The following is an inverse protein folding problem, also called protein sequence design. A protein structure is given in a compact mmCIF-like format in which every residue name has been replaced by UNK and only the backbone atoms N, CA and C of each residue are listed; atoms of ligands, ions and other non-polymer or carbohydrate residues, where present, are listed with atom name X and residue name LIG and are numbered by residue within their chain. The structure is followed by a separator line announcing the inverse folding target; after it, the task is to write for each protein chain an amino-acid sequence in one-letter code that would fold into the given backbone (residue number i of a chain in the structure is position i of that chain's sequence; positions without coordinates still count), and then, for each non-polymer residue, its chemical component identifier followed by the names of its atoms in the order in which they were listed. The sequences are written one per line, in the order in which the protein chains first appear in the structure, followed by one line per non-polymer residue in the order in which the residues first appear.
data_IF_164021697942
#
_entry.id   IF_164021697942
#
_cell.length_a   1.000
_cell.length_b   1.000
_cell.length_c   1.000
_cell.angle_alpha   90.00
_cell.angle_beta   90.00
_cell.angle_gamma   90.00
#
_symmetry.space_group_name_H-M   'P 1'
#
loop_
_entity.id
_entity.type
_entity.pdbx_description
1 polymer ?
#
# COMPACT_ATOMS: atom_id res chain seq x y z
N UNK A 1 -8.22 15.74 -10.97
CA UNK A 1 -7.03 15.42 -11.52
C UNK A 1 -7.46 14.84 -12.91
N UNK A 2 -6.61 15.11 -13.81
CA UNK A 2 -6.57 14.46 -15.21
C UNK A 2 -5.30 14.63 -16.07
N UNK A 3 -4.64 13.40 -16.59
CA UNK A 3 -3.28 13.21 -17.10
C UNK A 3 -3.48 13.88 -18.65
N UNK A 4 -2.49 14.66 -18.97
CA UNK A 4 -2.41 15.56 -20.05
C UNK A 4 -2.02 14.66 -21.14
N UNK A 5 -2.06 12.98 -21.01
CA UNK A 5 -1.37 12.46 -22.29
C UNK A 5 -2.73 11.75 -23.37
N UNK A 6 -3.78 12.63 -22.61
CA UNK A 6 -4.73 11.99 -24.00
C UNK A 6 -5.37 10.90 -24.16
N UNK A 7 -5.24 10.02 -23.10
CA UNK A 7 -5.81 8.53 -22.25
C UNK A 7 -7.16 8.78 -22.22
N UNK A 8 -7.36 9.64 -21.20
CA UNK A 8 -8.64 10.22 -20.53
C UNK A 8 -9.47 10.94 -21.52
N UNK A 9 -11.05 10.40 -21.23
CA UNK A 9 -12.37 11.30 -21.70
C UNK A 9 -12.98 12.47 -21.33
N UNK A 10 -12.57 13.32 -21.50
CA UNK A 10 -13.18 14.65 -20.58
C UNK A 10 -14.65 14.79 -20.79
N UNK A 11 -15.00 14.44 -22.00
CA UNK A 11 -16.06 13.80 -21.55
C UNK A 11 -17.29 13.09 -20.09
N UNK A 12 -16.70 12.70 -19.59
CA UNK A 12 -16.87 12.05 -19.15
C UNK A 12 -16.47 12.46 -17.54
N UNK A 13 -15.52 13.65 -17.38
CA UNK A 13 -15.75 14.64 -16.09
C UNK A 13 -16.98 14.86 -15.37
N UNK A 14 -18.33 14.34 -15.66
CA UNK A 14 -19.49 15.05 -15.33
C UNK A 14 -19.75 13.91 -14.45
N UNK A 15 -19.44 12.27 -14.56
CA UNK A 15 -19.56 11.29 -14.26
C UNK A 15 -18.72 11.29 -12.50
N UNK A 16 -17.54 11.91 -12.91
CA UNK A 16 -16.84 11.77 -11.42
C UNK A 16 -17.06 12.92 -10.73
N UNK A 17 -17.74 14.39 -10.78
CA UNK A 17 -17.99 15.35 -10.70
C UNK A 17 -19.73 14.73 -9.94
N UNK A 18 -20.98 14.35 -10.39
CA UNK A 18 -21.78 14.00 -9.88
C UNK A 18 -22.11 13.31 -8.42
N UNK A 19 -21.18 12.37 -7.94
CA UNK A 19 -21.35 12.20 -6.88
C UNK A 19 -21.07 12.99 -5.55
N UNK A 20 -20.33 13.96 -5.78
CA UNK A 20 -19.71 15.09 -4.94
C UNK A 20 -20.93 16.09 -4.86
N UNK A 21 -21.69 16.57 -5.73
CA UNK A 21 -22.49 17.54 -6.30
C UNK A 21 -24.01 16.63 -4.91
N UNK A 22 -23.82 15.38 -5.42
CA UNK A 22 -25.15 14.71 -4.77
C UNK A 22 -24.61 14.16 -2.98
N UNK A 23 -23.49 14.91 -2.99
CA UNK A 23 -23.02 14.46 -1.52
C UNK A 23 -22.71 13.19 -1.35
N UNK A 24 -22.73 11.83 -1.57
CA UNK A 24 -22.46 10.76 -2.04
C UNK A 24 -20.93 10.58 -1.75
N UNK A 25 -20.22 11.57 -2.11
CA UNK A 25 -18.46 11.27 -1.90
C UNK A 25 -17.74 12.59 -1.83
N UNK A 26 -16.44 12.39 -0.91
CA UNK A 26 -16.04 13.47 -1.19
C UNK A 26 -14.62 13.59 -2.27
N UNK A 27 -14.29 12.48 -2.57
CA UNK A 27 -13.46 12.00 -3.58
C UNK A 27 -13.98 11.12 -4.11
N UNK A 28 -13.88 11.31 -5.60
CA UNK A 28 -13.99 9.95 -7.16
C UNK A 28 -13.12 9.45 -7.44
N UNK A 29 -12.83 8.37 -7.63
CA UNK A 29 -11.69 7.47 -8.52
C UNK A 29 -12.46 7.26 -9.88
N UNK A 30 -11.94 7.34 -10.66
CA UNK A 30 -11.89 6.85 -11.90
C UNK A 30 -11.44 5.60 -12.30
N UNK A 31 -11.90 4.50 -12.47
CA UNK A 31 -11.76 3.42 -12.26
C UNK A 31 -11.75 2.42 -14.33
N UNK A 32 -10.66 2.17 -14.83
CA UNK A 32 -10.53 1.22 -16.30
C UNK A 32 -11.63 -0.03 -15.33
N UNK A 33 -11.56 -0.13 -14.08
CA UNK A 33 -11.76 -2.09 -14.15
C UNK A 33 -13.02 -2.01 -13.07
N UNK A 34 -13.97 -1.46 -12.76
CA UNK A 34 -15.22 -1.45 -11.59
C UNK A 34 -15.91 -2.43 -12.19
N UNK A 35 -16.66 -2.42 -13.71
CA UNK A 35 -17.30 -2.87 -14.68
C UNK A 35 -16.25 -4.33 -15.06
N UNK A 36 -15.56 -4.87 -15.16
CA UNK A 36 -14.51 -6.03 -15.12
C UNK A 36 -13.36 -5.60 -16.04
N UNK A 37 -12.80 -6.92 -17.02
CA UNK A 37 -11.47 -6.50 -17.32
C UNK A 37 -11.45 -5.66 -18.65
N UNK A 38 -10.69 -4.37 -18.69
CA UNK A 38 -10.56 -3.50 -20.07
C UNK A 38 -10.10 -4.45 -21.21
N UNK A 39 -10.78 -4.84 -22.06
CA UNK A 39 -10.22 -5.72 -22.96
C UNK A 39 -8.59 -5.36 -23.59
N UNK A 40 -8.53 -4.40 -23.84
CA UNK A 40 -7.39 -3.35 -23.98
C UNK A 40 -6.29 -3.50 -23.08
N UNK A 41 -6.32 -3.92 -21.86
CA UNK A 41 -5.12 -3.90 -21.15
C UNK A 41 -4.69 -4.92 -21.12
N UNK A 42 -2.86 -5.05 -21.72
CA UNK A 42 -2.21 -6.36 -21.61
C UNK A 42 -2.57 -7.21 -19.92
N UNK A 43 -2.66 -8.37 -20.25
CA UNK A 43 -3.00 -9.07 -18.96
C UNK A 43 -1.51 -9.08 -17.87
N UNK A 44 -0.48 -8.85 -18.53
CA UNK A 44 0.63 -9.01 -17.52
C UNK A 44 0.97 -7.35 -16.68
N UNK A 45 0.13 -6.50 -17.10
CA UNK A 45 -0.11 -5.02 -16.97
C UNK A 45 -1.37 -5.03 -15.68
N UNK A 46 -2.11 -5.94 -15.60
CA UNK A 46 -3.62 -6.11 -15.27
C UNK A 46 -3.45 -7.01 -13.57
N UNK A 47 -2.09 -7.78 -13.90
CA UNK A 47 -1.57 -8.30 -12.67
C UNK A 47 -0.33 -7.29 -11.96
N UNK A 48 0.28 -6.70 -12.90
CA UNK A 48 1.38 -5.77 -11.97
C UNK A 48 0.12 -4.72 -11.28
N UNK A 49 -0.83 -4.13 -12.03
CA UNK A 49 -1.83 -3.12 -11.23
C UNK A 49 -2.55 -3.71 -10.60
N UNK A 50 -3.41 -5.36 -9.92
CA UNK A 50 -3.47 -5.92 -9.23
C UNK A 50 -2.91 -5.84 -7.94
N UNK A 51 -1.61 -6.11 -7.92
CA UNK A 51 -0.69 -6.04 -6.89
C UNK A 51 -0.55 -4.88 -6.24
N UNK A 52 -0.25 -3.76 -7.30
CA UNK A 52 -0.13 -2.44 -6.65
C UNK A 52 -1.56 -2.01 -5.96
N UNK A 53 -2.86 -2.35 -6.40
CA UNK A 53 -3.94 -1.80 -5.91
C UNK A 53 -4.26 -2.61 -4.76
N UNK A 54 -4.00 -3.84 -4.47
CA UNK A 54 -3.75 -4.70 -3.28
C UNK A 54 -2.91 -3.90 -1.77
N UNK A 55 -2.06 -3.89 -2.49
CA UNK A 55 -0.85 -2.96 -1.14
C UNK A 55 -0.85 -1.54 -1.21
N UNK A 56 -2.02 -0.49 -2.33
CA UNK A 56 -2.86 0.70 -1.53
C UNK A 56 -3.81 0.51 -0.78
N UNK A 57 -4.43 -0.55 -1.39
CA UNK A 57 -5.71 -1.07 -0.03
C UNK A 57 -5.53 -1.29 0.77
N UNK A 58 -4.21 -2.03 1.61
CA UNK A 58 -3.76 -2.26 2.47
C UNK A 58 -3.38 -0.67 3.46
N UNK A 59 -2.58 -0.19 2.56
CA UNK A 59 -1.50 1.09 3.00
C UNK A 59 -2.92 2.05 3.47
N UNK A 60 -3.95 2.39 2.43
CA UNK A 60 -5.05 3.39 2.40
C UNK A 60 -6.21 2.85 3.72
N UNK A 61 -6.22 1.52 4.11
CA UNK A 61 -7.60 1.09 4.25
C UNK A 61 -8.90 1.21 3.32
N UNK A 62 -8.67 1.44 2.26
CA UNK A 62 -9.83 1.62 1.10
C UNK A 62 -10.15 -0.21 0.33
N UNK A 63 -11.00 0.23 -0.42
CA UNK A 63 -11.08 -0.93 -1.16
C UNK A 63 -11.43 -0.19 -2.81
N UNK A 64 -10.24 -0.08 -3.42
CA UNK A 64 -10.01 0.75 -4.94
C UNK A 64 -9.65 -0.64 -5.75
N UNK A 65 -10.53 -0.58 -7.17
CA UNK A 65 -10.05 -1.32 -8.12
C UNK A 65 -9.24 -1.05 -9.13
N UNK A 66 -8.89 0.59 -8.88
CA UNK A 66 -7.68 0.91 -9.98
C UNK A 66 -6.98 2.08 -9.09
N UNK A 67 -5.84 1.85 -8.56
CA UNK A 67 -5.29 3.00 -7.61
C UNK A 67 -4.85 3.88 -8.59
N UNK A 68 -4.12 3.45 -9.37
CA UNK A 68 -3.08 4.36 -10.24
C UNK A 68 -3.79 5.06 -11.42
N UNK A 69 -5.27 5.13 -11.57
CA UNK A 69 -5.66 5.84 -12.30
C UNK A 69 -5.69 7.52 -11.74
N UNK A 70 -5.13 8.28 -13.01
CA UNK A 70 -4.88 9.75 -12.97
C UNK A 70 -6.41 10.56 -12.76
N UNK A 71 -7.06 10.23 -13.51
CA UNK A 71 -8.49 10.72 -13.49
C UNK A 71 -9.43 10.53 -12.00
N UNK A 72 -9.60 11.72 -11.49
CA UNK A 72 -10.22 11.70 -10.45
C UNK A 72 -11.22 13.40 -9.95
N UNK A 73 -11.86 12.94 -9.20
CA UNK A 73 -12.63 14.19 -8.95
C UNK A 73 -12.78 14.90 -6.98
N UNK A 74 -12.51 15.81 -6.52
CA UNK A 74 -12.45 16.26 -5.29
C UNK A 74 -13.47 16.86 -4.67
N UNK A 75 -14.06 16.99 -3.64
CA UNK A 75 -15.15 17.95 -3.06
C UNK A 75 -13.83 18.97 -2.48
N UNK A 76 -14.27 20.18 -2.92
CA UNK A 76 -13.28 21.48 -2.01
C UNK A 76 -13.10 21.39 -0.81
N UNK A 77 -13.51 21.23 0.00
CA UNK A 77 -13.16 20.86 2.12
C UNK A 77 -11.97 19.62 2.18
N UNK A 78 -11.59 18.84 0.92
CA UNK A 78 -11.06 17.89 0.92
C UNK A 78 -9.42 18.71 0.73
N UNK A 79 -9.20 20.05 0.32
CA UNK A 79 -7.88 20.39 -0.16
C UNK A 79 -6.88 20.44 1.14
N UNK A 80 -7.13 20.59 2.32
CA UNK A 80 -6.15 20.50 3.36
C UNK A 80 -5.99 18.74 3.70
N UNK A 81 -6.60 18.00 3.25
CA UNK A 81 -5.89 16.73 3.77
C UNK A 81 -5.09 15.82 3.12
N UNK A 82 -4.72 16.35 1.81
CA UNK A 82 -3.12 16.01 1.00
C UNK A 82 -1.90 16.47 1.05
N UNK A 83 -1.14 15.64 1.33
CA UNK A 83 0.05 15.86 1.64
C UNK A 83 1.53 16.13 0.74
N UNK A 84 0.79 15.89 -0.88
CA UNK A 84 1.87 15.84 -1.76
C UNK A 84 3.13 15.75 -1.91
N UNK A 85 3.50 15.10 -0.95
CA UNK A 85 4.71 14.40 -0.73
C UNK A 85 5.81 13.63 -1.76
N UNK A 86 4.38 12.81 -2.03
CA UNK A 86 5.04 11.81 -3.33
C UNK A 86 5.73 12.86 -4.73
N UNK A 87 6.45 11.96 -5.50
CA UNK A 87 7.05 12.89 -6.75
C UNK A 87 6.87 11.90 -7.60
N UNK A 88 6.07 11.77 -8.65
CA UNK A 88 6.02 10.88 -10.13
C UNK A 88 4.59 9.97 -9.46
N UNK A 89 4.34 9.26 -10.27
CA UNK A 89 3.45 8.29 -9.99
C UNK A 89 2.69 7.84 -8.42
N UNK A 90 4.15 8.10 -7.62
CA UNK A 90 3.62 7.71 -6.22
C UNK A 90 2.45 8.31 -5.53
N UNK A 91 2.15 9.51 -6.02
CA UNK A 91 1.25 10.93 -6.12
C UNK A 91 -0.43 10.22 -5.37
N UNK A 92 -0.83 9.25 -6.55
CA UNK A 92 -1.62 8.92 -6.74
C UNK A 92 -2.10 7.84 -5.73
N UNK A 93 -1.02 7.15 -5.51
CA UNK A 93 -1.08 5.99 -3.69
C UNK A 93 -1.40 7.20 -2.73
N UNK A 94 -0.38 7.75 -2.79
CA UNK A 94 -0.43 8.66 -1.33
C UNK A 94 -1.24 9.89 -1.21
N UNK A 95 -1.83 9.80 -2.48
CA UNK A 95 -3.80 10.91 -2.30
C UNK A 95 -4.55 9.97 -1.62
N UNK A 96 -4.65 8.42 -1.92
CA UNK A 96 -5.41 7.61 -1.61
C UNK A 96 -5.40 7.23 -0.44
N UNK A 97 -3.95 7.04 0.18
CA UNK A 97 -3.27 6.74 1.57
C UNK A 97 -3.93 8.19 2.72
N UNK A 98 -3.44 9.26 2.22
CA UNK A 98 -4.12 10.51 2.97
C UNK A 98 -5.59 10.39 2.89
N UNK A 99 -5.88 10.09 1.84
CA UNK A 99 -7.63 9.85 1.95
C UNK A 99 -8.71 9.08 2.86
N UNK A 100 -7.91 7.80 3.06
CA UNK A 100 -8.16 6.82 3.81
C UNK A 100 -7.89 7.30 4.84
N UNK A 101 -6.46 7.93 5.07
CA UNK A 101 -6.67 7.90 6.73
C UNK A 101 -7.27 8.90 7.13
N UNK A 102 -7.89 10.21 6.91
CA UNK A 102 -8.81 10.99 7.25
C UNK A 102 -10.01 10.71 6.87
N UNK A 103 -10.47 9.53 6.55
CA UNK A 103 -11.82 9.22 6.59
C UNK A 103 -12.65 9.29 5.64
N UNK A 104 -12.51 9.75 4.69
CA UNK A 104 -12.88 10.42 3.30
C UNK A 104 -13.93 9.24 2.51
N UNK A 105 -15.20 9.96 2.39
CA UNK A 105 -15.93 9.32 1.61
C UNK A 105 -15.93 8.99 -0.14
N UNK A 106 -15.17 7.89 -0.17
CA UNK A 106 -14.74 7.62 -1.48
C UNK A 106 -15.18 6.82 -2.50
N UNK A 107 -15.45 7.12 -3.37
CA UNK A 107 -16.37 6.27 -5.02
C UNK A 107 -15.68 6.24 -5.77
N UNK A 108 -15.84 5.00 -6.85
CA UNK A 108 -15.34 4.81 -8.01
C UNK A 108 -16.28 4.72 -8.79
N UNK A 109 -16.06 5.40 -9.97
CA UNK A 109 -16.73 5.57 -11.56
C UNK A 109 -16.35 4.94 -12.39
N UNK A 110 -16.91 4.22 -13.20
CA UNK A 110 -16.22 3.67 -14.61
C UNK A 110 -15.82 4.70 -15.32
N UNK A 111 -14.62 4.63 -15.98
CA UNK A 111 -13.92 5.24 -16.65
C UNK A 111 -13.26 4.51 -18.39
N UNK A 112 -13.43 5.18 -19.73
CA UNK A 112 -12.88 4.58 -20.57
C UNK A 112 -11.63 4.90 -20.92
N UNK A 113 -10.67 4.46 -21.15
CA UNK A 113 -9.17 4.55 -21.47
C UNK A 113 -8.76 4.15 -22.64
N UNK A 114 -8.33 5.44 -23.54
CA UNK A 114 -7.65 5.25 -24.79
C UNK A 114 -6.27 4.61 -24.99
N UNK A 115 -5.94 4.01 -25.77
CA UNK A 115 -4.69 3.29 -25.84
C UNK A 115 -3.97 3.46 -26.98
N UNK A 116 -4.38 4.37 -27.76
CA UNK A 116 -4.27 4.59 -29.30
C UNK A 116 -3.39 6.08 -29.41
N UNK A 117 -3.58 6.83 -28.01
CA UNK A 117 -2.25 7.70 -28.23
C UNK A 117 -0.67 6.97 -27.92
N UNK A 118 -0.07 7.50 -28.67
CA UNK A 118 1.48 6.92 -28.40
C UNK A 118 2.22 7.63 -27.28
N UNK A 119 1.79 7.22 -26.56
CA UNK A 119 2.88 8.32 -25.29
C UNK A 119 2.70 7.06 -24.14
N UNK A 120 4.02 5.96 -24.33
CA UNK A 120 4.12 5.07 -23.67
C UNK A 120 5.58 5.61 -23.44
N UNK A 121 6.14 6.23 -22.42
CA UNK A 121 7.77 6.99 -22.65
C UNK A 121 8.70 5.54 -22.12
N UNK A 122 7.61 4.96 -21.27
CA UNK A 122 8.85 4.00 -20.20
C UNK A 122 8.43 2.58 -19.89
N UNK A 123 9.30 1.33 -19.73
CA UNK A 123 9.01 0.59 -19.48
C UNK A 123 7.92 -0.02 -18.39
N UNK A 124 6.74 -0.09 -18.49
CA UNK A 124 5.86 -0.71 -17.58
C UNK A 124 6.34 -1.45 -16.22
N UNK A 125 7.25 -2.17 -16.29
CA UNK A 125 7.58 -3.26 -15.35
C UNK A 125 8.60 -2.37 -14.26
N UNK A 126 9.55 -1.48 -15.24
CA UNK A 126 10.09 -0.41 -14.26
C UNK A 126 9.14 0.22 -13.37
N UNK A 127 8.53 0.50 -13.89
CA UNK A 127 7.65 1.80 -13.21
C UNK A 127 6.86 0.92 -12.04
N UNK A 128 6.02 -0.01 -12.45
CA UNK A 128 5.02 -0.31 -11.40
C UNK A 128 6.29 -1.09 -10.05
N UNK A 129 7.68 -0.95 -10.06
CA UNK A 129 8.60 -1.51 -9.51
C UNK A 129 8.50 -0.42 -8.87
N UNK A 130 9.04 0.81 -8.97
CA UNK A 130 9.29 2.22 -8.61
C UNK A 130 7.57 2.36 -7.46
N UNK A 131 6.45 2.66 -7.97
CA UNK A 131 5.38 2.55 -7.19
C UNK A 131 5.62 1.87 -6.23
N UNK A 132 5.43 0.37 -6.60
CA UNK A 132 5.13 -0.55 -5.22
C UNK A 132 6.28 -0.16 -4.51
N UNK A 133 8.01 0.21 -4.88
CA UNK A 133 8.66 0.57 -3.41
C UNK A 133 8.54 1.97 -2.54
N UNK A 134 7.78 2.81 -3.80
CA UNK A 134 7.15 4.11 -2.83
C UNK A 134 6.46 3.62 -2.12
N UNK A 135 4.75 2.76 -2.45
CA UNK A 135 3.90 2.47 -1.56
C UNK A 135 4.54 1.78 -0.23
N UNK A 136 5.48 0.81 -0.53
CA UNK A 136 6.35 -0.22 0.40
C UNK A 136 6.66 1.04 1.69
N UNK A 137 7.30 2.21 1.11
CA UNK A 137 8.27 3.06 2.00
C UNK A 137 6.73 3.88 2.85
N UNK A 138 5.81 4.19 2.17
CA UNK A 138 4.97 4.61 2.66
C UNK A 138 4.51 4.02 3.45
N UNK A 139 4.03 2.86 3.76
CA UNK A 139 3.45 1.81 4.72
C UNK A 139 4.46 1.61 5.84
N UNK A 140 5.76 1.65 5.56
CA UNK A 140 6.79 1.60 6.44
C UNK A 140 6.98 2.06 7.35
N UNK A 141 6.04 3.77 6.57
CA UNK A 141 6.58 4.88 7.62
C UNK A 141 5.42 5.01 8.35
N UNK A 142 4.10 4.68 7.68
CA UNK A 142 2.64 4.95 8.67
C UNK A 142 2.31 3.92 9.50
N UNK A 143 2.64 2.70 8.60
CA UNK A 143 2.55 1.42 9.59
C UNK A 143 3.63 0.58 10.46
N UNK A 144 4.43 1.20 10.73
CA UNK A 144 5.49 0.74 11.05
C UNK A 144 5.58 -0.83 11.88
N UNK A 145 4.62 -1.01 13.11
CA UNK A 145 4.40 -2.19 13.71
C UNK A 145 3.76 -3.39 12.89
N UNK A 146 3.13 -2.95 11.55
CA UNK A 146 3.02 -3.65 10.82
C UNK A 146 3.52 -4.62 10.65
N UNK A 147 4.59 -4.31 9.97
CA UNK A 147 5.48 -4.71 9.38
C UNK A 147 6.97 -5.01 9.53
N UNK A 148 7.47 -4.55 10.80
CA UNK A 148 8.55 -5.28 11.48
C UNK A 148 7.72 -6.02 12.45
N UNK A 149 7.51 -5.32 13.08
CA UNK A 149 6.79 -6.18 14.98
C UNK A 149 6.06 -7.23 14.56
N UNK A 150 5.04 -7.37 13.53
CA UNK A 150 4.27 -9.01 13.27
C UNK A 150 5.66 -9.91 12.67
N UNK A 151 6.00 -9.76 11.47
CA UNK A 151 7.12 -10.81 11.10
C UNK A 151 7.90 -11.28 11.95
N UNK A 152 8.54 -10.22 13.13
CA UNK A 152 9.56 -10.20 13.99
C UNK A 152 8.81 -11.28 15.16
N UNK A 153 7.79 -11.07 15.39
CA UNK A 153 7.05 -11.56 16.75
C UNK A 153 6.59 -13.31 16.08
N UNK A 154 6.81 -13.60 14.91
CA UNK A 154 6.18 -14.66 14.05
C UNK A 154 7.85 -15.63 14.18
N UNK A 155 8.17 -14.97 14.04
CA UNK A 155 10.13 -15.91 14.09
C UNK A 155 10.24 -15.78 15.80
N UNK A 156 10.21 -14.84 16.41
CA UNK A 156 10.65 -14.80 17.89
C UNK A 156 10.19 -16.21 18.24
N UNK A 157 8.58 -16.23 17.90
CA UNK A 157 7.20 -17.21 18.88
C UNK A 157 7.98 -19.01 17.82
N UNK A 158 8.11 -18.67 16.91
CA UNK A 158 8.92 -20.17 16.13
C UNK A 158 10.27 -20.60 16.87
N UNK A 159 11.19 -19.09 16.84
CA UNK A 159 12.21 -19.71 17.94
C UNK A 159 12.04 -19.87 18.96
N UNK A 160 11.38 -19.65 19.67
CA UNK A 160 10.73 -20.07 21.27
C UNK A 160 10.46 -21.09 21.71
N UNK A 161 9.47 -21.95 20.56
CA UNK A 161 8.75 -23.07 20.52
C UNK A 161 9.80 -24.85 19.92
N UNK A 162 10.74 -23.57 19.57
CA UNK A 162 12.00 -24.58 19.14
C UNK A 162 12.52 -24.82 20.64
N UNK A 163 12.65 -23.62 21.39
CA UNK A 163 13.80 -23.82 22.05
C UNK A 163 12.78 -24.62 23.86
N UNK A 164 11.81 -24.38 23.47
CA UNK A 164 10.84 -25.30 24.12
C UNK A 164 11.09 -26.60 24.38
N UNK A 165 11.13 -26.96 22.82
CA UNK A 165 11.05 -28.76 22.08
C UNK A 165 12.50 -28.60 22.67
N UNK A 166 13.97 -27.86 22.01
CA UNK A 166 14.98 -28.43 22.99
C UNK A 166 15.36 -28.73 24.42
N UNK A 167 14.88 -27.71 25.19
CA UNK A 167 14.99 -28.03 26.43
C UNK A 167 14.09 -29.27 26.90
N UNK A 168 13.11 -29.86 26.18
CA UNK A 168 12.18 -31.23 26.30
C UNK A 168 13.83 -32.09 26.28
N UNK A 169 13.91 -32.05 24.82
CA UNK A 169 14.62 -33.19 24.56
C UNK A 169 15.92 -33.02 25.36
N UNK A 170 16.21 -31.94 25.90
CA UNK A 170 17.52 -32.18 26.45
C UNK A 170 17.32 -32.73 28.51
N UNK A 171 16.59 -32.56 28.64
CA UNK A 171 15.80 -32.64 29.96
C UNK A 171 15.78 -34.47 29.97
N UNK A 172 15.45 -34.57 28.92
CA UNK A 172 15.02 -36.57 28.89
C UNK A 172 16.66 -37.36 28.29
N UNK A 173 17.36 -36.28 28.21
CA UNK A 173 18.80 -37.05 27.97
C UNK A 173 19.20 -37.20 26.50
N UNK A 174 18.46 -36.32 25.77
CA UNK A 174 18.40 -35.99 24.76
C UNK A 174 19.66 -35.97 23.79
N UNK A 175 20.06 -36.02 22.57
CA UNK A 175 21.82 -35.46 22.02
C UNK A 175 21.07 -34.31 21.22
N UNK A 176 22.21 -33.11 22.04
CA UNK A 176 22.36 -31.79 20.63
C UNK A 176 22.39 -31.48 19.40
N UNK A 177 21.35 -31.87 18.54
CA UNK A 177 21.53 -31.20 17.14
C UNK A 177 21.89 -30.08 16.81
N UNK A 178 23.08 -29.97 16.13
CA UNK A 178 23.64 -28.52 15.73
C UNK A 178 22.16 -27.66 14.90
N UNK A 179 22.13 -28.19 14.03
CA UNK A 179 21.56 -27.71 13.21
C UNK A 179 20.01 -26.86 13.60
N UNK A 180 19.04 -27.82 14.19
CA UNK A 180 18.19 -27.06 14.39
C UNK A 180 18.49 -26.28 15.80
N UNK A 181 19.60 -26.10 16.49
CA UNK A 181 19.43 -25.43 17.65
C UNK A 181 20.22 -23.92 17.31
N UNK A 182 21.05 -24.12 16.04
CA UNK A 182 21.13 -23.02 15.76
C UNK A 182 20.78 -22.20 15.06
N UNK A 183 19.18 -22.66 14.00
CA UNK A 183 18.37 -22.08 13.58
C UNK A 183 17.52 -21.57 14.46
N UNK A 184 17.09 -22.35 15.51
CA UNK A 184 16.45 -21.46 16.81
C UNK A 184 17.19 -19.94 17.08
N UNK A 185 18.21 -20.75 17.48
CA UNK A 185 18.83 -19.11 18.25
C UNK A 185 18.89 -18.08 16.87
N UNK A 186 19.01 -17.90 15.63
CA UNK A 186 19.18 -16.99 14.40
C UNK A 186 17.10 -16.70 14.74
N UNK A 187 16.35 -17.54 14.61
CA UNK A 187 14.91 -17.14 14.83
C UNK A 187 14.50 -16.06 16.06
N UNK A 188 15.34 -16.62 17.19
CA UNK A 188 14.94 -15.61 18.42
C UNK A 188 15.75 -14.31 18.11
N UNK A 189 16.94 -14.30 17.61
CA UNK A 189 17.96 -13.15 17.76
C UNK A 189 17.56 -12.20 16.78
N UNK A 190 16.88 -12.64 15.28
CA UNK A 190 16.62 -11.71 14.43
C UNK A 190 15.16 -11.60 14.65
N UNK A 191 14.35 -12.77 14.80
CA UNK A 191 12.37 -12.53 15.85
C UNK A 191 12.30 -10.71 16.23
N UNK A 192 13.66 -11.06 17.41
CA UNK A 192 13.36 -10.08 18.65
C UNK A 192 14.06 -8.66 18.11
N UNK A 193 15.20 -8.64 17.44
CA UNK A 193 15.50 -7.47 17.03
C UNK A 193 14.38 -6.59 15.86
N UNK A 194 13.81 -7.43 15.05
CA UNK A 194 13.02 -6.89 14.02
C UNK A 194 11.83 -6.29 15.08
N UNK A 195 11.34 -7.42 16.29
CA UNK A 195 10.03 -6.74 16.49
C UNK A 195 10.41 -5.63 17.17
N UNK A 196 11.60 -5.50 18.01
CA UNK A 196 12.47 -4.15 18.63
C UNK A 196 12.38 -2.63 17.99
N UNK A 197 12.69 -2.95 16.43
CA UNK A 197 12.92 -2.34 15.19
C UNK A 197 11.42 -1.37 15.25
N UNK A 198 10.90 -2.09 14.47
CA UNK A 198 9.53 -1.99 14.68
C UNK A 198 8.18 -1.01 15.65
N UNK A 199 8.92 -1.29 16.66
CA UNK A 199 8.16 -0.71 18.24
C UNK A 199 8.87 0.36 18.29
N UNK A 200 10.23 0.76 18.10
CA UNK A 200 11.25 1.98 17.71
C UNK A 200 10.54 2.94 16.97
N UNK A 201 10.62 2.30 15.66
CA UNK A 201 10.06 2.86 14.52
C UNK A 201 8.53 3.87 15.00
N UNK A 202 7.65 2.73 15.41
CA UNK A 202 6.48 3.03 15.98
C UNK A 202 6.30 4.33 16.95
N UNK A 203 7.15 4.51 17.54
CA UNK A 203 7.64 5.38 18.64
C UNK A 203 8.07 6.40 17.93
N UNK A 204 8.70 6.56 17.14
CA UNK A 204 9.14 7.37 17.06
C UNK A 204 8.53 8.08 15.94
N UNK A 205 7.56 7.76 14.92
CA UNK A 205 6.49 8.73 14.15
C UNK A 205 5.38 8.66 14.86
N UNK A 206 5.21 8.33 15.91
CA UNK A 206 4.14 9.02 17.06
C UNK A 206 4.65 10.30 17.83
N UNK A 207 5.94 10.41 17.96
CA UNK A 207 6.47 11.49 18.60
C UNK A 207 6.47 12.97 17.12
N UNK A 208 7.11 12.15 16.07
CA UNK A 208 7.08 12.98 14.97
C UNK A 208 5.96 13.26 14.51
N UNK A 209 4.97 13.00 14.35
CA UNK A 209 3.74 13.40 14.45
C UNK A 209 2.60 14.32 15.61
N UNK A 210 3.53 13.97 16.65
CA UNK A 210 2.65 14.97 17.70
C UNK A 210 3.33 16.17 17.84
N UNK A 211 4.92 16.25 16.88
CA UNK A 211 5.64 17.93 16.81
C UNK A 211 4.93 18.20 15.94
N UNK A 212 4.43 17.84 14.66
CA UNK A 212 4.05 18.27 13.56
C UNK A 212 2.85 18.85 13.64
N UNK A 213 1.59 18.78 14.65
CA UNK A 213 0.69 18.64 14.98
C UNK A 213 0.23 20.30 15.79
N UNK A 214 1.77 20.25 16.81
CA UNK A 214 1.77 21.81 17.57
C UNK A 214 2.39 22.90 16.70
#
# INVERSE_FOLDING_TARGET
TMDSDGQHNPSEIPKLVAPIIEGDAEMVNGSRYLNGQDKNTPAYRRVGQTILDGFTNINSGLKITDSQSGFRAFAASTIDTFRFNARGMGIESEMLADAGKDGLRIKEVDITVRYDVGCSSKTPIQHGLEVLVLILKDIEFNKPLFYFTAPGMTLGLAGLYMGARFVETYAIGGRLNFGPTMLMILLIIVGSFMSLTGILLHSLSAILRDVTKA
#
